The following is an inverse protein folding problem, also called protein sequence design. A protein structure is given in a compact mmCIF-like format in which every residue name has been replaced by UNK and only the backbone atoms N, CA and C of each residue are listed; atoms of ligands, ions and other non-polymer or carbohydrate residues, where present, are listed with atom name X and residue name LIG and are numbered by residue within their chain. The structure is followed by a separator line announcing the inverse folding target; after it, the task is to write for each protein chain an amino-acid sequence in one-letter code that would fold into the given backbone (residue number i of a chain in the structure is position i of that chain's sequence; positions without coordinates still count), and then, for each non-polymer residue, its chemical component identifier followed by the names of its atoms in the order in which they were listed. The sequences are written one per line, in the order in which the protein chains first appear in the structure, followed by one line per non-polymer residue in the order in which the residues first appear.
data_IF_342410978834
#
_entry.id   IF_342410978834
#
_cell.length_a   1.000
_cell.length_b   1.000
_cell.length_c   1.000
_cell.angle_alpha   90.00
_cell.angle_beta   90.00
_cell.angle_gamma   90.00
#
_symmetry.space_group_name_H-M   'P 1'
#
loop_
_entity.id
_entity.type
_entity.pdbx_description
1 polymer ?
#
# COMPACT_ATOMS: atom_id res chain seq x y z
N UNK A 1 -14.11 -10.75 -4.96
CA UNK A 1 -13.11 -9.56 -4.79
C UNK A 1 -13.18 -8.18 -5.16
N UNK A 2 -13.05 -7.77 -5.15
CA UNK A 2 -12.92 -5.83 -4.95
C UNK A 2 -11.89 -5.40 -6.03
N UNK A 3 -12.14 -5.01 -7.58
CA UNK A 3 -11.59 -4.92 -8.86
C UNK A 3 -11.50 -3.37 -9.34
N UNK A 4 -12.79 -2.55 -8.35
CA UNK A 4 -12.80 -1.28 -8.50
C UNK A 4 -13.33 -0.56 -7.60
N UNK A 5 -13.22 0.66 -7.31
CA UNK A 5 -13.91 1.82 -5.81
C UNK A 5 -15.22 1.61 -5.99
N UNK A 6 -16.13 1.04 -7.46
CA UNK A 6 -17.17 0.70 -6.80
C UNK A 6 -17.35 -0.21 -6.14
N UNK A 7 -17.17 -1.42 -6.69
CA UNK A 7 -16.98 -2.87 -6.22
C UNK A 7 -17.01 -3.01 -4.92
N UNK A 8 -15.69 -1.51 -4.34
CA UNK A 8 -15.60 -1.93 -2.77
C UNK A 8 -16.93 -1.37 -2.56
N UNK A 9 -17.74 0.11 -2.67
CA UNK A 9 -18.57 0.86 -2.39
C UNK A 9 -19.76 -0.45 -1.88
N UNK A 10 -20.24 -1.40 -3.05
CA UNK A 10 -21.10 -2.43 -3.03
C UNK A 10 -21.00 -3.61 -2.25
N UNK A 11 -19.76 -3.75 -2.10
CA UNK A 11 -19.23 -4.81 -0.92
C UNK A 11 -19.39 -4.51 0.47
N UNK A 12 -19.62 -3.04 0.55
CA UNK A 12 -19.51 -2.37 2.00
C UNK A 12 -20.74 -2.15 2.28
N UNK A 13 -21.50 -1.94 1.14
CA UNK A 13 -23.14 -1.79 1.82
C UNK A 13 -24.03 -2.96 1.54
N UNK A 14 -23.11 -3.86 1.06
CA UNK A 14 -24.00 -5.11 1.24
C UNK A 14 -23.61 -5.82 2.94
N UNK A 15 -22.18 -5.60 3.04
CA UNK A 15 -21.85 -5.91 4.35
C UNK A 15 -22.72 -5.26 5.55
N UNK A 16 -23.65 -3.66 5.25
CA UNK A 16 -23.82 -3.00 6.10
C UNK A 16 -25.50 -3.79 6.34
N UNK A 17 -25.98 -3.52 5.11
CA UNK A 17 -27.45 -4.46 5.31
C UNK A 17 -27.77 -5.77 5.57
N UNK A 18 -26.31 -6.39 5.81
CA UNK A 18 -27.07 -7.80 6.30
C UNK A 18 -26.42 -7.92 7.60
N UNK A 19 -26.04 -6.98 8.21
CA UNK A 19 -24.74 -6.72 9.72
C UNK A 19 -23.77 -7.65 9.58
N UNK A 20 -23.25 -7.95 8.54
CA UNK A 20 -21.89 -8.61 8.04
C UNK A 20 -20.80 -7.70 9.17
N UNK A 21 -19.85 -7.84 9.77
CA UNK A 21 -18.46 -7.68 10.30
C UNK A 21 -17.87 -7.96 8.36
N UNK A 22 -17.08 -7.27 8.45
CA UNK A 22 -15.80 -6.86 7.32
C UNK A 22 -14.65 -7.48 7.57
N UNK A 23 -13.80 -7.87 6.98
CA UNK A 23 -12.45 -8.48 6.99
C UNK A 23 -11.49 -7.93 5.56
N UNK A 24 -10.59 -6.90 5.49
CA UNK A 24 -10.34 -6.63 4.38
C UNK A 24 -8.90 -7.42 4.20
N UNK A 25 -8.86 -8.19 3.07
CA UNK A 25 -7.58 -9.39 3.01
C UNK A 25 -6.87 -8.54 2.04
N UNK A 26 -5.67 -8.48 1.82
CA UNK A 26 -4.57 -7.60 0.87
C UNK A 26 -4.13 -9.39 0.37
N UNK A 27 -2.85 -9.83 0.83
CA UNK A 27 -1.75 -11.03 0.41
C UNK A 27 -2.30 -12.19 1.34
N UNK A 28 -2.86 -11.86 2.33
CA UNK A 28 -2.48 -12.63 3.27
C UNK A 28 -1.14 -12.97 4.54
N UNK A 29 -0.44 -12.87 3.87
CA UNK A 29 1.22 -13.07 4.57
C UNK A 29 1.44 -12.51 5.64
N UNK A 30 0.85 -11.50 6.56
CA UNK A 30 0.83 -11.56 7.53
C UNK A 30 -0.11 -11.32 8.45
N UNK A 31 -1.18 -12.28 8.39
CA UNK A 31 -2.44 -13.06 8.97
C UNK A 31 -2.50 -14.14 9.66
N UNK A 32 -2.91 -14.30 10.81
CA UNK A 32 -3.31 -15.95 11.12
C UNK A 32 -4.87 -15.62 11.15
N UNK A 33 -5.41 -16.71 10.38
CA UNK A 33 -6.72 -16.22 10.44
C UNK A 33 -6.98 -18.08 11.34
N UNK A 34 -8.55 -17.51 11.13
CA UNK A 34 -8.88 -18.62 12.26
C UNK A 34 -9.36 -19.85 11.61
N UNK A 35 -9.99 -20.66 12.16
CA UNK A 35 -10.46 -21.61 11.31
C UNK A 35 -12.03 -21.67 10.46
N UNK A 36 -12.71 -20.39 11.36
CA UNK A 36 -13.78 -19.80 10.63
C UNK A 36 -13.83 -18.17 10.76
N UNK A 37 -14.02 -17.59 9.82
CA UNK A 37 -14.50 -16.16 9.41
C UNK A 37 -15.84 -15.74 9.82
N UNK A 38 -16.44 -14.92 10.21
CA UNK A 38 -17.60 -14.88 10.34
C UNK A 38 -18.10 -13.66 10.00
N UNK A 39 -17.09 -12.97 9.21
CA UNK A 39 -17.08 -11.54 8.22
C UNK A 39 -17.32 -11.89 6.51
N UNK A 40 -17.41 -10.93 5.95
CA UNK A 40 -17.23 -11.04 4.51
C UNK A 40 -16.12 -10.73 4.68
N UNK A 41 -15.50 -11.72 3.78
CA UNK A 41 -14.16 -11.01 3.30
C UNK A 41 -14.12 -10.46 1.94
N UNK A 42 -13.51 -9.42 1.83
CA UNK A 42 -12.78 -8.53 0.82
C UNK A 42 -11.22 -8.78 0.67
N UNK A 43 -11.26 -9.08 -0.67
CA UNK A 43 -9.93 -9.64 -1.05
C UNK A 43 -9.80 -8.23 -1.93
N UNK A 44 -9.08 -7.43 -1.67
CA UNK A 44 -8.41 -6.52 -2.74
C UNK A 44 -7.98 -6.84 -3.92
N UNK A 45 -8.24 -6.42 -5.02
CA UNK A 45 -7.57 -6.90 -6.44
C UNK A 45 -7.65 -5.82 -7.19
N UNK A 46 -7.81 -4.34 -6.81
CA UNK A 46 -7.66 -3.10 -7.36
C UNK A 46 -6.30 -2.85 -8.04
N UNK A 47 -6.20 -3.35 -9.33
CA UNK A 47 -5.15 -3.15 -10.26
C UNK A 47 -4.53 -1.52 -11.22
N UNK A 48 -3.41 -1.88 -11.31
CA UNK A 48 -2.91 -0.30 -12.31
C UNK A 48 -2.15 0.27 -11.60
N UNK A 49 -1.28 0.68 -12.69
CA UNK A 49 0.03 1.82 -12.52
C UNK A 49 -0.39 3.18 -13.30
N UNK A 50 -0.57 3.79 -13.01
CA UNK A 50 -0.87 5.45 -13.45
C UNK A 50 0.31 6.68 -13.40
N UNK A 51 0.86 6.94 -14.37
CA UNK A 51 1.85 8.40 -13.94
C UNK A 51 0.85 9.92 -13.89
N UNK A 52 1.02 9.99 -12.97
CA UNK A 52 0.38 11.32 -12.48
C UNK A 52 1.16 12.53 -12.34
N UNK A 53 2.19 12.99 -12.23
CA UNK A 53 3.35 13.86 -12.44
C UNK A 53 4.79 13.76 -12.56
N UNK A 54 5.47 14.68 -13.35
CA UNK A 54 6.68 14.37 -13.40
C UNK A 54 7.78 15.63 -13.32
N UNK A 55 8.39 15.58 -12.48
CA UNK A 55 9.79 17.04 -12.71
C UNK A 55 10.82 16.45 -13.29
N UNK A 56 11.99 17.45 -12.63
CA UNK A 56 13.69 16.82 -13.58
C UNK A 56 14.23 15.94 -12.43
N UNK A 57 14.01 15.57 -11.45
CA UNK A 57 14.25 14.62 -10.48
C UNK A 57 13.35 13.09 -9.82
N UNK A 58 12.21 13.78 -9.82
CA UNK A 58 11.11 12.54 -9.36
C UNK A 58 10.00 12.14 -10.79
N UNK A 59 9.58 11.27 -10.42
CA UNK A 59 8.37 10.95 -11.00
C UNK A 59 6.89 10.30 -10.49
N UNK A 60 5.78 11.17 -9.73
CA UNK A 60 4.57 10.74 -9.47
C UNK A 60 3.79 9.59 -10.02
N UNK A 61 3.14 8.54 -9.10
CA UNK A 61 2.87 7.23 -9.75
C UNK A 61 1.31 6.92 -9.00
N UNK A 62 0.49 6.65 -8.98
CA UNK A 62 -0.48 6.46 -8.59
C UNK A 62 -0.67 4.54 -9.07
N UNK A 63 -0.82 3.86 -7.57
CA UNK A 63 -0.69 2.22 -8.06
C UNK A 63 -1.66 1.60 -7.01
N UNK A 64 -2.88 0.57 -7.76
CA UNK A 64 -3.73 -0.17 -7.28
C UNK A 64 -3.59 -0.94 -6.13
N UNK A 65 -4.07 -0.75 -4.95
CA UNK A 65 -3.74 -1.80 -3.70
C UNK A 65 -3.91 -3.26 -3.77
N UNK A 66 -4.40 -3.74 -4.64
CA UNK A 66 -4.08 -5.34 -5.41
C UNK A 66 -3.00 -5.80 -6.38
N UNK A 67 -2.03 -4.63 -6.88
CA UNK A 67 -0.74 -5.06 -7.44
C UNK A 67 0.05 -5.39 -6.90
N UNK A 68 0.82 -7.15 -7.02
CA UNK A 68 2.08 -7.22 -6.04
C UNK A 68 2.94 -6.63 -5.94
N UNK A 69 3.31 -6.45 -4.69
CA UNK A 69 4.31 -5.61 -4.16
C UNK A 69 5.74 -5.87 -5.41
N UNK A 70 6.00 -6.75 -4.99
CA UNK A 70 7.53 -7.23 -5.66
C UNK A 70 7.14 -6.40 -7.15
N UNK A 71 5.91 -7.72 -8.10
CA UNK A 71 6.42 -7.20 -9.53
C UNK A 71 6.19 -5.60 -9.15
N UNK A 72 5.56 -5.13 -8.74
CA UNK A 72 5.50 -3.70 -8.98
C UNK A 72 6.96 -2.85 -8.18
N UNK A 73 7.77 -3.81 -7.42
CA UNK A 73 9.31 -3.07 -7.20
C UNK A 73 10.09 -3.46 -8.66
N UNK A 74 9.71 -4.63 -8.85
CA UNK A 74 10.81 -4.56 -10.38
C UNK A 74 10.39 -4.02 -11.44
N UNK A 75 8.64 -3.61 -11.64
CA UNK A 75 8.49 -2.77 -12.67
C UNK A 75 8.96 -1.36 -12.62
N UNK A 76 9.21 -0.75 -11.08
CA UNK A 76 10.34 0.69 -11.23
C UNK A 76 10.68 0.68 -11.38
N UNK A 77 12.16 -0.22 -11.04
CA UNK A 77 13.41 -0.40 -11.34
C UNK A 77 13.73 -0.39 -13.32
N UNK A 78 12.71 -1.27 -14.04
CA UNK A 78 12.47 -1.24 -15.56
C UNK A 78 12.11 -0.41 -16.23
N UNK A 79 11.82 0.56 -15.36
CA UNK A 79 11.25 2.05 -15.88
C UNK A 79 11.94 3.08 -15.21
N UNK A 80 13.32 2.93 -14.95
CA UNK A 80 14.41 3.94 -13.98
C UNK A 80 13.99 4.51 -13.08
N UNK A 81 13.00 4.38 -12.58
CA UNK A 81 12.59 4.62 -11.09
C UNK A 81 13.14 3.94 -10.25
N UNK A 82 13.78 5.20 -9.02
CA UNK A 82 14.57 4.18 -7.69
C UNK A 82 13.88 5.07 -6.29
N UNK A 83 14.31 3.77 -5.47
CA UNK A 83 13.93 4.51 -3.97
C UNK A 83 13.05 3.06 -3.21
N UNK A 84 12.70 1.87 -4.14
CA UNK A 84 11.82 1.07 -3.56
C UNK A 84 12.67 -0.38 -3.97
N UNK A 85 14.04 -0.24 -4.53
CA UNK A 85 15.46 -1.47 -4.78
C UNK A 85 14.98 -2.44 -3.25
N UNK A 86 15.52 -1.65 -2.15
CA UNK A 86 16.28 -2.41 -0.97
C UNK A 86 14.36 -3.25 -0.56
N UNK A 87 13.71 -2.81 -0.89
CA UNK A 87 11.97 -3.13 -0.17
C UNK A 87 11.84 -4.63 -1.66
N UNK A 88 12.33 -5.11 -2.70
CA UNK A 88 12.12 -6.26 -3.47
C UNK A 88 11.78 -7.17 -2.28
N UNK A 89 11.15 -8.19 -3.35
CA UNK A 89 11.11 -9.81 -2.31
C UNK A 89 9.95 -10.05 -1.23
N UNK A 90 9.82 -8.41 -0.58
CA UNK A 90 8.95 -8.57 0.53
C UNK A 90 7.38 -9.06 0.26
N UNK A 91 6.77 -9.99 0.65
CA UNK A 91 5.86 -10.56 -0.02
C UNK A 91 4.70 -9.32 0.64
N UNK A 92 3.34 -9.80 -0.33
CA UNK A 92 2.10 -8.70 0.16
C UNK A 92 1.65 -8.03 -1.38
N UNK A 93 0.89 -7.24 -1.41
CA UNK A 93 0.43 -6.33 -2.23
C UNK A 93 0.35 -4.76 -1.38
N UNK A 94 0.57 -3.61 -2.57
CA UNK A 94 0.81 -2.86 -2.54
C UNK A 94 -0.38 -1.71 -1.77
N UNK A 95 -1.57 -2.65 -1.61
CA UNK A 95 -2.25 -1.68 -0.31
C UNK A 95 -2.17 -2.11 1.38
N UNK A 96 -0.84 -3.30 1.27
CA UNK A 96 -0.73 -3.44 2.74
C UNK A 96 0.35 -2.48 2.71
N UNK A 97 1.34 -2.16 1.83
CA UNK A 97 2.84 -1.10 2.78
C UNK A 97 2.90 -0.18 3.11
N UNK A 98 1.73 0.34 3.37
CA UNK A 98 1.69 2.10 4.47
C UNK A 98 1.09 1.21 5.23
N UNK A 99 0.42 0.09 5.59
CA UNK A 99 0.08 -0.23 7.04
C UNK A 99 0.96 -0.66 8.31
N UNK A 100 2.02 -1.40 7.93
CA UNK A 100 2.90 -1.12 8.73
C UNK A 100 4.53 -0.74 8.38
N UNK A 101 4.29 0.35 7.30
CA UNK A 101 5.30 1.41 6.79
C UNK A 101 6.50 0.15 6.51
N UNK A 102 6.35 -0.79 5.47
CA UNK A 102 7.20 -1.91 5.26
C UNK A 102 8.30 -1.53 5.07
N UNK A 103 9.92 -1.99 6.17
CA UNK A 103 10.96 -1.56 5.60
C UNK A 103 11.88 -2.83 5.54
N UNK A 104 12.67 -2.70 4.81
CA UNK A 104 14.24 -3.42 5.20
C UNK A 104 15.61 -2.83 4.76
N UNK A 105 16.39 -2.95 5.17
CA UNK A 105 18.02 -2.64 4.72
C UNK A 105 18.33 -0.98 4.81
N UNK A 106 17.59 -0.95 6.13
CA UNK A 106 17.71 1.06 6.40
C UNK A 106 16.77 1.72 5.53
N UNK A 107 16.02 1.13 4.79
CA UNK A 107 15.02 2.06 4.03
C UNK A 107 13.39 1.75 4.03
N UNK A 108 12.78 2.44 4.58
CA UNK A 108 10.87 2.68 4.74
C UNK A 108 10.09 2.90 3.72
N UNK A 109 9.08 2.19 3.41
CA UNK A 109 8.65 2.73 2.15
C UNK A 109 7.83 3.59 2.28
N UNK A 110 7.59 4.12 3.47
CA UNK A 110 6.67 5.50 3.62
C UNK A 110 7.54 7.05 3.41
N UNK A 111 9.35 7.03 3.01
CA UNK A 111 10.00 7.79 2.43
C UNK A 111 9.97 8.04 1.03
N UNK A 112 9.00 6.96 0.50
CA UNK A 112 8.79 7.41 -1.15
C UNK A 112 6.62 7.28 -1.23
N UNK A 113 6.25 7.16 -0.16
CA UNK A 113 5.09 7.38 -0.27
C UNK A 113 4.50 8.89 -0.20
N UNK A 114 3.67 9.79 -0.99
CA UNK A 114 3.72 10.65 -1.42
C UNK A 114 2.13 10.87 -0.24
N UNK A 115 0.92 10.27 -1.02
CA UNK A 115 -0.43 10.32 -0.55
C UNK A 115 -0.64 8.67 -0.04
N UNK A 116 -2.11 8.03 0.59
CA UNK A 116 -2.95 7.24 -0.03
C UNK A 116 -4.24 7.17 0.38
N UNK A 117 -4.64 7.02 -1.00
CA UNK A 117 -5.90 6.76 -1.14
C UNK A 117 -7.39 6.05 -0.41
N UNK A 118 -7.83 6.43 0.57
CA UNK A 118 -8.83 5.42 1.21
C UNK A 118 -10.38 5.50 0.91
N UNK A 119 -10.90 4.74 1.65
CA UNK A 119 -12.10 4.77 1.39
C UNK A 119 -12.24 4.83 2.80
N UNK A 120 -12.49 6.10 3.82
CA UNK A 120 -13.13 6.01 5.17
C UNK A 120 -14.36 5.61 5.57
N UNK A 121 -14.20 3.84 6.16
CA UNK A 121 -15.73 3.30 6.67
C UNK A 121 -16.45 4.07 7.80
N UNK A 122 -16.00 5.25 8.44
CA UNK A 122 -16.55 5.91 9.59
C UNK A 122 -17.16 7.06 8.99
N UNK A 123 -16.93 7.59 7.88
CA UNK A 123 -17.34 9.19 6.83
C UNK A 123 -18.09 8.51 5.83
N UNK A 124 -18.16 7.33 5.26
CA UNK A 124 -18.43 6.55 4.26
C UNK A 124 -18.06 7.47 2.89
N UNK A 125 -16.84 7.73 3.07
CA UNK A 125 -16.48 8.42 1.36
C UNK A 125 -14.94 8.07 1.13
N UNK A 126 -14.47 8.39 0.31
CA UNK A 126 -13.25 8.59 -0.12
C UNK A 126 -12.48 9.75 0.06
N UNK A 127 -11.16 9.29 0.57
CA UNK A 127 -10.09 10.35 0.55
C UNK A 127 -9.03 9.83 0.40
N UNK A 128 -8.17 11.24 0.47
CA UNK A 128 -6.35 11.60 0.28
C UNK A 128 -5.78 11.50 1.66
N UNK A 129 -5.24 10.70 1.97
CA UNK A 129 -4.44 11.33 2.89
C UNK A 129 -2.82 11.33 3.01
N UNK A 130 -2.26 12.51 3.11
CA UNK A 130 -1.03 12.84 3.06
C UNK A 130 0.03 12.06 3.82
N UNK A 131 1.43 12.12 2.98
CA UNK A 131 2.28 10.87 3.84
C UNK A 131 2.58 11.61 5.26
N UNK A 132 2.61 13.09 5.42
CA UNK A 132 2.89 13.57 6.89
C UNK A 132 1.76 13.83 7.79
N UNK A 133 0.63 13.35 7.48
CA UNK A 133 -0.89 12.96 8.12
C UNK A 133 -0.68 11.41 8.39
N UNK A 134 0.08 10.40 7.60
CA UNK A 134 0.07 9.26 8.03
C UNK A 134 0.74 8.49 9.29
N UNK A 135 1.35 9.43 10.41
CA UNK A 135 2.24 8.66 11.09
C UNK A 135 2.91 8.28 10.72
N UNK A 136 3.62 7.76 10.01
CA UNK A 136 4.50 6.72 9.72
C UNK A 136 5.51 6.74 10.35
N UNK A 137 6.04 5.81 11.18
CA UNK A 137 7.51 5.55 11.75
C UNK A 137 7.54 4.04 11.87
N UNK A 138 8.51 3.31 12.49
CA UNK A 138 8.82 1.94 12.81
C UNK A 138 7.72 1.26 12.66
N UNK A 139 7.31 0.23 11.62
CA UNK A 139 6.84 -0.28 11.85
C UNK A 139 5.38 -0.08 12.20
N UNK A 140 4.74 1.27 11.53
CA UNK A 140 3.72 2.31 12.50
C UNK A 140 3.07 3.04 11.63
N UNK A 141 1.93 2.69 11.34
CA UNK A 141 0.96 4.23 10.75
C UNK A 141 -0.10 4.46 11.22
N UNK A 142 -1.48 5.71 11.26
CA UNK A 142 -2.29 5.40 11.28
C UNK A 142 -3.34 4.28 10.74
N UNK A 143 -3.20 3.73 10.09
CA UNK A 143 -3.77 2.49 9.37
C UNK A 143 -3.87 1.30 9.93
N UNK A 144 -2.89 1.01 10.85
CA UNK A 144 -2.62 0.13 11.87
C UNK A 144 -3.42 0.40 13.49
N UNK A 145 -3.50 1.60 13.67
CA UNK A 145 -4.11 1.88 14.87
C UNK A 145 -5.39 1.67 14.60
N UNK A 146 -6.02 2.50 13.20
CA UNK A 146 -7.63 1.83 13.68
C UNK A 146 -7.79 0.77 12.17
N UNK A 147 -7.52 -0.28 12.31
CA UNK A 147 -7.19 -1.20 11.03
C UNK A 147 -9.05 -1.49 10.98
N UNK A 148 -9.94 -0.73 10.99
CA UNK A 148 -11.06 -0.62 10.63
C UNK A 148 -11.81 -0.18 10.14
N UNK A 149 -11.21 1.52 10.04
CA UNK A 149 -11.69 2.58 9.54
C UNK A 149 -11.60 2.88 8.06
N UNK A 150 -10.09 2.33 7.79
CA UNK A 150 -9.94 2.55 6.17
C UNK A 150 -9.59 1.47 5.53
N UNK A 151 -10.14 1.74 4.22
CA UNK A 151 -9.74 0.78 3.15
C UNK A 151 -8.69 1.68 2.10
N UNK A 152 -7.87 0.83 1.98
CA UNK A 152 -6.67 1.64 0.98
C UNK A 152 -7.28 0.82 -0.24
N UNK A 153 -7.36 1.86 -1.12
CA UNK A 153 -7.84 1.43 -2.77
C UNK A 153 -6.35 1.69 -3.44
N UNK A 154 -5.68 2.62 -3.39
CA UNK A 154 -4.43 3.26 -4.04
C UNK A 154 -3.55 3.78 -3.24
N UNK A 155 -2.39 3.29 -3.65
CA UNK A 155 -0.63 4.46 -2.89
C UNK A 155 -0.54 5.28 -4.22
N UNK A 156 0.11 6.82 -3.55
CA UNK A 156 0.79 7.68 -4.60
C UNK A 156 2.06 7.43 -4.28
N UNK A 157 3.45 7.00 -5.23
CA UNK A 157 4.78 7.09 -4.96
C UNK A 157 5.06 8.13 -5.39
N UNK A 158 6.16 8.50 -4.81
CA UNK A 158 6.94 9.82 -5.70
C UNK A 158 8.24 9.01 -5.90
N UNK A 159 9.11 8.76 -6.78
CA UNK A 159 10.08 7.78 -7.14
C UNK A 159 11.13 8.79 -7.76
N UNK A 160 12.54 8.47 -7.45
CA UNK A 160 13.44 9.24 -7.65
C UNK A 160 14.26 8.96 -9.56
N UNK A 161 13.98 9.53 -9.91
CA UNK A 161 14.84 9.32 -11.33
C UNK A 161 16.38 9.32 -11.79
N UNK A 162 16.88 9.65 -10.67
CA UNK A 162 18.64 8.98 -10.52
C UNK A 162 18.76 7.65 -9.25
N UNK A 163 19.42 6.95 -9.57
CA UNK A 163 19.54 5.80 -8.35
C UNK A 163 20.63 6.87 -7.29
N UNK A 164 19.92 6.66 -6.49
CA UNK A 164 20.50 6.81 -4.51
C UNK A 164 20.67 5.02 -4.29
N UNK A 165 21.46 4.68 -4.13
CA UNK A 165 22.04 3.63 -4.03
C UNK A 165 22.38 3.72 -2.12
N UNK A 166 21.01 3.25 -1.54
CA UNK A 166 21.78 3.53 -0.42
C UNK A 166 21.90 2.02 0.18
N UNK A 167 23.61 2.46 0.22
CA UNK A 167 24.45 0.99 0.42
C UNK A 167 25.14 1.04 2.10
N UNK A 168 24.29 2.08 3.19
CA UNK A 168 24.61 2.21 4.29
C UNK A 168 24.35 0.89 5.09
N UNK A 169 23.77 0.24 4.60
CA UNK A 169 23.24 -1.13 5.70
C UNK A 169 24.07 -1.88 5.62
N UNK A 170 24.91 -2.47 6.73
CA UNK A 170 25.88 -3.41 7.31
C UNK A 170 27.01 -3.28 6.07
N UNK A 171 27.32 -4.66 5.88
CA UNK A 171 28.36 -4.69 4.83
C UNK A 171 27.96 -4.16 3.07
N UNK A 172 26.80 -4.17 3.10
CA UNK A 172 26.31 -4.08 1.51
C UNK A 172 27.50 -3.56 0.34
N UNK A 173 28.41 -2.14 1.03
CA UNK A 173 29.12 -1.59 0.61
C UNK A 173 30.55 -2.44 0.23
N UNK A 174 30.59 -3.84 0.85
CA UNK A 174 31.90 -4.74 0.60
C UNK A 174 31.43 -5.86 -0.58
N UNK A 175 30.54 -5.74 -1.11
CA UNK A 175 29.93 -6.72 -1.71
C UNK A 175 29.39 -6.06 -3.32
#
# INVERSE_FOLDING_TARGET
KVQSDEALVEALNYAKQHALNVLILSGGRNMLLPEHIHALVIHMDIQGIEYLAEDAHSKTIRVGAGQIWHDFVLWTTSQHLYGLQNLALIPGLVGASPVQNIGAYGVEVGEFIESVQVYDRQLETFSTIFAKDCDFSYRHSIFKDDPNRFVITHVIFKLLKHADLMLNYGDLKQA
#
